data_IF_328643082426
#
_entry.id   IF_328643082426
#
_cell.length_a   1.000
_cell.length_b   1.000
_cell.length_c   1.000
_cell.angle_alpha   90.00
_cell.angle_beta   90.00
_cell.angle_gamma   90.00
#
_symmetry.space_group_name_H-M   'P 1'
#
loop_
_entity.id
_entity.type
_entity.pdbx_description
1 polymer ?
#
# COMPACT_ATOMS: atom_id res chain seq x y z
N UNK A 1 8.77 13.39 -16.53
CA UNK A 1 9.27 12.47 -15.62
C UNK A 1 7.73 12.24 -15.30
N UNK A 2 7.66 11.04 -14.60
CA UNK A 2 6.45 10.50 -13.85
C UNK A 2 5.86 10.79 -12.93
N UNK A 3 4.72 11.16 -12.43
CA UNK A 3 4.77 11.53 -11.03
C UNK A 3 3.83 10.85 -10.04
N UNK A 4 4.57 10.57 -8.92
CA UNK A 4 3.87 9.48 -7.65
C UNK A 4 3.67 10.23 -6.82
N UNK A 5 2.03 10.14 -6.27
CA UNK A 5 1.59 10.47 -4.75
C UNK A 5 1.20 9.26 -3.98
N UNK A 6 2.49 9.75 -3.25
CA UNK A 6 2.94 8.84 -1.70
C UNK A 6 1.58 9.36 -0.79
N UNK A 7 0.15 8.55 -0.46
CA UNK A 7 -0.52 9.05 0.55
C UNK A 7 -0.84 8.46 1.30
N UNK A 8 0.21 8.80 2.45
CA UNK A 8 0.44 8.05 4.16
C UNK A 8 -0.40 8.02 5.18
N UNK A 9 -1.55 7.13 5.41
CA UNK A 9 -2.30 7.45 6.97
C UNK A 9 -1.82 6.68 7.98
N UNK A 10 -1.58 7.67 9.23
CA UNK A 10 -1.00 6.60 10.48
C UNK A 10 -1.80 7.26 11.68
N UNK A 11 -1.93 6.72 12.76
CA UNK A 11 -2.09 7.44 13.90
C UNK A 11 -0.81 8.20 14.55
N UNK A 12 0.62 7.68 14.16
CA UNK A 12 1.84 8.22 14.84
C UNK A 12 3.07 9.24 14.01
N UNK A 13 1.89 9.50 12.79
CA UNK A 13 2.15 10.13 11.76
C UNK A 13 3.82 9.90 11.28
N UNK A 14 4.63 11.09 11.30
CA UNK A 14 6.06 10.31 10.62
C UNK A 14 6.52 9.29 11.41
N UNK A 15 6.53 8.83 12.69
CA UNK A 15 7.43 7.85 13.21
C UNK A 15 6.09 6.49 12.94
N UNK A 16 5.93 6.67 12.05
CA UNK A 16 5.21 5.01 11.49
C UNK A 16 5.53 4.28 10.50
N UNK A 17 5.31 3.17 10.64
CA UNK A 17 6.03 2.09 9.13
C UNK A 17 5.63 2.68 8.05
N UNK A 18 4.20 2.95 8.10
CA UNK A 18 3.56 3.79 6.73
C UNK A 18 4.44 4.57 6.35
N UNK A 19 5.43 5.41 7.10
CA UNK A 19 5.74 6.22 6.61
C UNK A 19 7.52 6.08 6.37
N UNK A 20 7.82 5.18 6.95
CA UNK A 20 9.17 4.43 6.81
C UNK A 20 9.23 3.92 5.07
N UNK A 21 8.04 3.53 5.32
CA UNK A 21 7.54 2.62 3.85
C UNK A 21 7.56 3.35 2.74
N UNK A 22 6.73 4.84 2.69
CA UNK A 22 7.26 5.52 1.76
C UNK A 22 8.08 6.36 1.22
N UNK A 23 9.49 6.20 2.82
CA UNK A 23 10.56 6.75 2.39
C UNK A 23 11.84 5.59 1.85
N UNK A 24 11.30 4.70 1.98
CA UNK A 24 11.89 3.52 1.17
C UNK A 24 12.04 3.58 -0.53
N UNK A 25 10.50 3.45 -0.23
CA UNK A 25 9.61 3.61 -2.16
C UNK A 25 10.34 5.03 -2.77
N UNK A 26 10.60 6.19 -2.10
CA UNK A 26 11.10 7.30 -2.41
C UNK A 26 12.35 6.91 -2.70
N UNK A 27 13.02 6.62 -1.50
CA UNK A 27 14.71 6.80 -2.06
C UNK A 27 15.00 5.37 -3.39
N UNK A 28 13.89 4.40 -3.45
CA UNK A 28 14.60 3.13 -4.53
C UNK A 28 13.49 4.16 -6.16
N UNK A 29 12.66 5.27 -5.92
CA UNK A 29 12.70 5.70 -6.94
C UNK A 29 13.53 7.29 -7.35
N UNK A 30 14.12 7.48 -6.95
CA UNK A 30 15.29 8.73 -6.64
C UNK A 30 15.54 8.41 -8.10
N UNK A 31 15.12 9.81 -8.49
CA UNK A 31 15.93 10.31 -10.41
C UNK A 31 15.15 9.50 -10.87
N UNK A 32 13.98 8.57 -11.10
CA UNK A 32 13.83 7.84 -12.01
C UNK A 32 11.82 8.20 -11.89
N UNK A 33 11.21 8.38 -10.96
CA UNK A 33 10.00 9.11 -10.82
C UNK A 33 10.20 10.48 -9.39
N UNK A 34 8.97 11.58 -9.88
CA UNK A 34 8.95 12.52 -9.34
C UNK A 34 8.14 12.09 -8.33
N UNK A 35 8.11 11.76 -6.87
CA UNK A 35 7.41 11.38 -5.38
C UNK A 35 6.91 12.35 -5.23
N UNK A 36 5.75 12.39 -4.76
CA UNK A 36 5.45 13.74 -3.63
C UNK A 36 4.51 12.96 -2.56
N UNK A 37 5.84 13.16 -0.93
CA UNK A 37 4.44 12.01 0.01
C UNK A 37 3.67 13.52 0.90
N UNK A 38 2.69 12.94 0.97
CA UNK A 38 1.22 13.65 1.50
C UNK A 38 1.16 12.62 2.73
N UNK A 39 1.06 13.22 4.02
CA UNK A 39 0.71 12.88 5.12
C UNK A 39 -1.08 13.20 5.53
N UNK A 40 -1.53 12.23 5.14
CA UNK A 40 -3.02 12.61 5.28
C UNK A 40 -3.81 13.40 6.79
N UNK A 41 -4.61 14.08 7.03
CA UNK A 41 -5.42 14.80 7.63
C UNK A 41 -6.37 15.33 7.10
N UNK A 42 -7.28 15.66 7.86
CA UNK A 42 -9.14 16.44 7.59
C UNK A 42 -8.64 17.30 6.52
N UNK A 43 -7.63 18.19 6.77
CA UNK A 43 -7.46 19.66 5.68
C UNK A 43 -6.74 18.91 4.62
N UNK A 44 -6.13 17.77 4.63
CA UNK A 44 -5.37 17.33 3.11
C UNK A 44 -6.49 16.97 2.21
N UNK A 45 -7.95 16.07 3.04
CA UNK A 45 -8.54 15.61 2.44
C UNK A 45 -9.63 16.10 1.04
N UNK A 46 -9.78 17.67 1.32
CA UNK A 46 -10.36 18.58 0.49
C UNK A 46 -9.58 19.05 -0.76
N UNK A 47 -8.46 19.06 -0.40
CA UNK A 47 -7.58 18.96 -2.47
C UNK A 47 -7.52 17.91 -2.81
N UNK A 48 -7.53 16.57 -2.21
CA UNK A 48 -7.03 15.16 -2.88
C UNK A 48 -7.45 15.30 -4.30
N UNK A 49 -8.60 15.42 -4.50
CA UNK A 49 -8.38 15.45 -6.00
C UNK A 49 -8.08 16.27 -7.10
N UNK A 50 -7.77 17.34 -6.69
CA UNK A 50 -7.00 18.11 -7.88
C UNK A 50 -5.93 17.05 -7.44
N UNK A 51 -4.71 16.77 -6.80
CA UNK A 51 -3.27 16.41 -6.44
C UNK A 51 -3.58 15.20 -7.16
N UNK A 52 -4.54 13.84 -6.94
CA UNK A 52 -4.38 12.84 -7.69
C UNK A 52 -4.87 13.35 -9.56
N UNK A 53 -5.75 14.28 -9.99
CA UNK A 53 -6.06 14.46 -11.46
C UNK A 53 -4.24 15.20 -12.02
N UNK A 54 -3.49 15.78 -11.34
CA UNK A 54 -1.94 15.82 -12.01
C UNK A 54 -1.01 14.68 -11.63
N UNK A 55 -1.01 13.36 -10.97
CA UNK A 55 -0.50 12.48 -11.17
C UNK A 55 -0.50 11.20 -12.17
N UNK A 56 0.32 10.60 -12.37
CA UNK A 56 0.34 9.03 -13.36
C UNK A 56 0.11 8.17 -12.15
N UNK A 57 0.87 7.71 -10.83
CA UNK A 57 0.34 7.01 -9.81
C UNK A 57 0.15 7.79 -8.06
N UNK A 58 -0.94 7.07 -7.99
CA UNK A 58 -0.89 6.99 -6.46
C UNK A 58 -0.74 5.45 -5.60
N UNK A 59 0.00 5.42 -5.03
CA UNK A 59 0.26 4.65 -3.80
C UNK A 59 -0.63 5.15 -2.48
N UNK A 60 -1.33 4.44 -1.91
CA UNK A 60 -2.10 4.66 -0.77
C UNK A 60 -1.33 3.66 0.42
N UNK A 61 -0.47 3.87 1.47
CA UNK A 61 0.26 3.48 2.45
C UNK A 61 -0.57 3.29 3.81
N UNK A 62 -1.14 2.67 4.47
CA UNK A 62 -2.01 2.95 5.67
C UNK A 62 -1.55 1.81 7.05
N UNK A 63 -1.48 2.13 8.04
CA UNK A 63 -2.01 1.38 9.32
C UNK A 63 -2.84 0.82 9.44
N UNK A 64 -3.55 -0.64 9.82
CA UNK A 64 -5.01 -1.15 10.18
C UNK A 64 -4.74 -0.70 11.88
N UNK A 65 -5.62 -0.16 12.44
CA UNK A 65 -6.06 -0.61 13.69
C UNK A 65 -6.73 -1.59 14.13
N UNK A 66 -6.80 -2.66 14.62
CA UNK A 66 -8.07 -3.34 15.03
C UNK A 66 -8.73 -3.81 13.91
N UNK A 67 -8.06 -3.95 12.75
CA UNK A 67 -7.45 -4.87 11.93
C UNK A 67 -8.80 -3.84 10.60
N UNK A 68 -9.07 -2.60 10.45
CA UNK A 68 -9.96 -1.84 9.86
C UNK A 68 -9.03 -0.53 9.73
N UNK A 69 -9.40 0.17 8.57
CA UNK A 69 -8.92 1.02 8.22
C UNK A 69 -9.47 2.63 8.93
N UNK A 70 -8.50 2.99 9.18
CA UNK A 70 -8.93 4.86 10.18
C UNK A 70 -10.02 5.36 9.58
N UNK A 71 -10.76 6.40 10.18
CA UNK A 71 -11.39 7.23 9.91
C UNK A 71 -10.62 8.07 8.33
N UNK A 72 -9.47 8.50 8.54
CA UNK A 72 -8.74 9.69 7.68
C UNK A 72 -9.03 8.33 6.50
N UNK A 73 -8.33 7.37 6.54
CA UNK A 73 -7.94 6.48 5.71
C UNK A 73 -9.49 6.13 4.66
N UNK A 74 -10.74 5.94 5.39
CA UNK A 74 -11.79 5.85 4.67
C UNK A 74 -12.54 7.44 4.02
N UNK A 75 -12.03 8.61 4.84
CA UNK A 75 -11.95 9.56 4.30
C UNK A 75 -11.72 9.58 2.53
N UNK A 76 -10.34 9.25 2.95
CA UNK A 76 -9.32 9.43 1.61
C UNK A 76 -9.83 8.39 0.76
N UNK A 77 -10.55 7.11 0.50
CA UNK A 77 -10.98 6.16 0.11
C UNK A 77 -12.26 6.82 -0.83
N UNK A 78 -12.81 7.46 0.07
CA UNK A 78 -14.12 7.74 -0.30
C UNK A 78 -13.73 9.27 -1.38
N UNK A 79 -12.82 9.84 -1.08
CA UNK A 79 -12.63 10.82 -2.20
C UNK A 79 -12.15 9.89 -3.49
N UNK A 80 -11.23 9.63 -3.22
CA UNK A 80 -11.18 8.41 -4.57
C UNK A 80 -11.98 7.92 -5.06
N UNK A 81 -12.82 7.36 -4.76
CA UNK A 81 -13.91 6.82 -5.22
C UNK A 81 -14.84 7.93 -5.42
N UNK A 82 -15.30 8.68 -5.41
CA UNK A 82 -15.98 9.84 -6.10
C UNK A 82 -15.46 11.05 -7.02
N UNK A 83 -14.02 10.78 -6.92
CA UNK A 83 -13.07 11.45 -7.88
C UNK A 83 -12.83 10.42 -9.32
N UNK A 84 -13.06 8.96 -9.25
CA UNK A 84 -13.09 7.98 -10.01
C UNK A 84 -14.31 8.00 -10.99
N UNK A 85 -15.52 8.77 -10.27
CA UNK A 85 -17.03 8.88 -10.99
C UNK A 85 -17.17 9.86 -12.05
N UNK A 86 -16.09 11.10 -12.15
CA UNK A 86 -15.91 12.06 -12.67
C UNK A 86 -15.45 11.62 -14.00
N UNK A 87 -16.47 12.03 -15.26
CA UNK A 87 -16.35 11.81 -16.69
C UNK A 87 -15.25 12.18 -17.83
N UNK A 88 -15.05 13.70 -16.57
CA UNK A 88 -13.53 14.70 -17.48
C UNK A 88 -12.16 14.05 -17.74
N UNK A 89 -11.92 12.99 -17.19
CA UNK A 89 -10.28 12.86 -17.54
C UNK A 89 -10.34 11.85 -18.26
N UNK A 90 -9.56 12.28 -19.54
CA UNK A 90 -9.18 11.45 -20.42
C UNK A 90 -7.93 10.98 -20.11
N UNK A 91 -7.03 10.46 -19.25
CA UNK A 91 -5.84 10.21 -18.56
C UNK A 91 -6.37 9.07 -17.31
N UNK A 92 -5.48 8.01 -17.70
CA UNK A 92 -5.41 7.32 -16.65
C UNK A 92 -4.13 7.17 -15.33
N UNK A 93 -4.98 6.86 -14.70
CA UNK A 93 -3.92 6.56 -12.99
C UNK A 93 -4.08 5.61 -12.39
N UNK A 94 -2.68 5.07 -12.09
CA UNK A 94 -2.41 3.79 -11.52
C UNK A 94 -2.62 4.02 -10.04
N UNK A 95 -3.25 3.39 -9.25
CA UNK A 95 -3.81 3.36 -7.75
C UNK A 95 -3.01 1.80 -7.60
N UNK A 96 -2.30 1.66 -6.21
CA UNK A 96 -2.03 0.75 -5.81
C UNK A 96 -2.12 1.23 -4.24
N UNK A 97 -1.88 0.03 -3.17
CA UNK A 97 -1.87 0.23 -1.59
C UNK A 97 -0.96 -0.70 -0.68
N UNK A 98 -0.53 -0.33 0.21
CA UNK A 98 0.22 -0.52 1.06
C UNK A 98 -0.66 -0.70 2.54
N UNK A 99 -1.29 -1.78 2.99
CA UNK A 99 -1.97 -1.64 4.17
C UNK A 99 -0.58 -2.77 4.98
N UNK A 100 -0.43 -2.11 6.15
CA UNK A 100 -0.16 -2.75 7.33
C UNK A 100 -0.59 -2.61 8.94
N UNK A 101 -0.20 -3.78 8.85
CA UNK A 101 -1.10 -4.28 10.27
C UNK A 101 -0.39 -5.08 11.24
N UNK A 102 -0.20 -4.71 12.80
CA UNK A 102 -0.14 -6.08 13.66
C UNK A 102 -1.13 -6.92 14.33
N UNK A 103 -1.27 -8.36 13.45
CA UNK A 103 -2.56 -9.00 13.04
C UNK A 103 -2.08 -10.01 13.04
N UNK A 104 -2.31 -11.04 13.89
CA UNK A 104 -1.80 -12.54 13.84
C UNK A 104 -1.67 -13.12 12.47
N UNK A 105 -1.11 -13.82 12.04
CA UNK A 105 -1.40 -13.74 10.32
C UNK A 105 -2.04 -14.98 10.16
N UNK A 106 -3.02 -15.89 10.80
CA UNK A 106 -3.62 -16.72 10.22
C UNK A 106 -5.19 -15.81 10.04
N UNK A 107 -5.04 -15.08 10.62
CA UNK A 107 -7.20 -14.19 10.53
C UNK A 107 -6.71 -12.62 9.87
N UNK A 108 -5.04 -12.72 9.36
CA UNK A 108 -4.90 -11.83 9.00
C UNK A 108 -4.55 -11.66 7.69
N UNK A 109 -4.06 -12.48 7.08
CA UNK A 109 -4.51 -12.53 5.17
C UNK A 109 -5.41 -12.26 4.98
N UNK A 110 -6.54 -12.97 5.43
CA UNK A 110 -7.69 -12.80 4.72
C UNK A 110 -8.84 -11.36 5.08
N UNK A 111 -8.08 -10.96 6.44
CA UNK A 111 -8.98 -9.49 6.26
C UNK A 111 -8.36 -8.56 5.78
N UNK A 112 -6.84 -8.61 5.43
CA UNK A 112 -6.08 -7.58 4.80
C UNK A 112 -6.44 -7.80 2.95
N UNK A 113 -6.65 -9.13 2.92
CA UNK A 113 -7.21 -8.89 1.42
C UNK A 113 -8.95 -8.69 1.03
N UNK A 114 -9.46 -8.68 2.01
CA UNK A 114 -10.38 -7.97 1.67
C UNK A 114 -10.55 -6.28 1.96
N UNK A 115 -9.60 -5.88 2.57
CA UNK A 115 -9.41 -4.40 2.78
C UNK A 115 -8.78 -4.22 1.18
N UNK A 116 -7.17 -5.18 0.85
CA UNK A 116 -7.38 -4.57 -0.57
C UNK A 116 -8.40 -4.80 -1.53
N UNK A 117 -9.13 -5.62 -1.39
CA UNK A 117 -10.51 -6.07 -2.59
C UNK A 117 -10.89 -5.12 -2.36
N UNK A 118 -11.38 -4.22 -1.38
CA UNK A 118 -12.51 -2.70 -1.51
C UNK A 118 -11.33 -1.63 -2.09
N UNK A 119 -10.50 -1.70 -1.90
CA UNK A 119 -9.41 -0.53 -2.62
C UNK A 119 -9.50 -0.83 -4.17
N UNK A 120 -9.30 -2.05 -4.25
CA UNK A 120 -9.68 -2.43 -5.79
C UNK A 120 -11.38 -2.19 -6.82
N UNK A 121 -11.79 -2.44 -5.98
CA UNK A 121 -13.38 -2.33 -6.31
C UNK A 121 -13.72 -0.49 -6.29
N UNK A 122 -12.92 0.48 -5.63
CA UNK A 122 -12.81 1.36 -6.10
C UNK A 122 -12.86 2.14 -7.32
N UNK A 123 -11.52 1.37 -7.40
CA UNK A 123 -10.26 1.51 -8.82
C UNK A 123 -11.25 1.02 -9.92
N UNK A 124 -12.28 0.05 -10.03
CA UNK A 124 -12.16 -0.65 -11.50
C UNK A 124 -13.70 0.31 -12.26
N UNK A 125 -13.88 1.24 -11.87
CA UNK A 125 -14.69 1.88 -12.62
C UNK A 125 -14.53 2.98 -14.14
N UNK A 126 -13.45 3.39 -13.79
CA UNK A 126 -13.03 4.20 -15.15
C UNK A 126 -11.82 4.37 -15.22
N UNK A 127 -10.85 5.58 -14.57
CA UNK A 127 -9.55 6.05 -15.08
C UNK A 127 -8.71 5.73 -14.07
N UNK A 128 -8.92 5.40 -12.79
CA UNK A 128 -8.54 5.72 -11.81
C UNK A 128 -8.02 4.09 -12.18
N UNK A 129 -7.04 2.92 -12.11
CA UNK A 129 -7.18 1.66 -12.21
C UNK A 129 -5.68 0.99 -10.99
N UNK A 130 -6.37 -0.24 -11.14
CA UNK A 130 -6.01 -0.88 -9.79
C UNK A 130 -4.45 -1.27 -10.52
N UNK A 131 -3.52 -1.14 -9.85
CA UNK A 131 -2.20 -1.75 -10.23
C UNK A 131 -1.77 -2.84 -9.51
N UNK A 132 -1.81 -2.31 -7.91
CA UNK A 132 -1.47 -3.77 -7.06
C UNK A 132 -1.62 -3.53 -5.40
N UNK A 133 -1.78 -4.56 -4.93
CA UNK A 133 -2.03 -4.56 -3.42
C UNK A 133 -1.06 -5.28 -3.07
N UNK A 134 0.04 -4.58 -1.53
CA UNK A 134 0.38 -5.02 -1.24
C UNK A 134 0.00 -5.68 0.88
N UNK A 135 -0.26 -6.85 1.17
CA UNK A 135 -0.91 -7.01 2.52
C UNK A 135 0.89 -6.69 3.19
N UNK A 136 1.02 -6.22 4.57
CA UNK A 136 2.12 -6.79 5.43
C UNK A 136 1.81 -6.97 6.85
N UNK A 137 1.80 -8.28 7.04
CA UNK A 137 1.50 -8.80 8.50
C UNK A 137 2.34 -9.09 9.43
N UNK A 138 2.88 -7.75 10.25
CA UNK A 138 3.95 -8.15 10.86
C UNK A 138 3.96 -6.91 12.27
N UNK A 139 4.13 -7.31 13.38
CA UNK A 139 4.37 -6.18 14.24
C UNK A 139 6.11 -5.70 13.75
N UNK A 140 5.80 -4.54 12.73
CA UNK A 140 7.07 -4.05 12.38
C UNK A 140 7.43 -2.85 13.58
N UNK A 141 8.60 -2.70 13.53
CA UNK A 141 9.18 -1.53 14.12
C UNK A 141 10.02 -1.08 12.90
N UNK A 142 9.61 -0.64 11.87
CA UNK A 142 10.88 -0.34 10.72
C UNK A 142 11.07 1.02 11.20
N UNK A 143 10.60 1.97 12.35
CA UNK A 143 10.84 3.29 12.26
C UNK A 143 11.85 3.42 13.10
N UNK A 144 12.08 2.43 14.47
CA UNK A 144 13.21 2.28 15.06
C UNK A 144 14.42 1.47 14.23
N UNK A 145 13.91 0.39 13.84
CA UNK A 145 14.96 -0.77 13.10
C UNK A 145 15.86 -0.52 11.69
N UNK A 146 14.40 -0.21 11.38
CA UNK A 146 14.81 -0.28 9.39
C UNK A 146 15.14 -1.41 9.04
N UNK A 147 14.61 -1.66 7.79
CA UNK A 147 14.70 -2.64 7.16
C UNK A 147 16.30 -3.24 6.83
N UNK A 148 17.08 -2.44 6.80
CA UNK A 148 18.66 -2.69 6.92
C UNK A 148 19.19 -3.53 7.61
N UNK A 149 18.65 -3.36 9.44
CA UNK A 149 19.17 -3.93 10.24
C UNK A 149 18.41 -5.30 10.89
N UNK A 150 17.40 -5.61 9.98
CA UNK A 150 16.23 -6.61 10.09
C UNK A 150 15.83 -7.67 9.07
N UNK A 151 16.91 -7.75 8.06
CA UNK A 151 17.08 -8.01 6.82
C UNK A 151 16.46 -9.38 6.73
N UNK A 152 16.82 -10.75 8.08
CA UNK A 152 16.82 -11.21 8.02
C UNK A 152 15.23 -11.87 8.33
N UNK A 153 14.43 -10.63 9.18
CA UNK A 153 13.10 -10.74 9.57
C UNK A 153 12.32 -10.22 8.11
N UNK A 154 12.62 -9.35 8.25
CA UNK A 154 11.97 -8.52 7.11
C UNK A 154 12.82 -8.55 5.06
N UNK A 155 13.28 -9.76 5.20
CA UNK A 155 13.58 -9.78 3.63
C UNK A 155 12.34 -9.80 2.50
N UNK A 156 11.05 -10.37 2.70
CA UNK A 156 10.54 -10.73 2.24
C UNK A 156 9.44 -9.35 1.87
N UNK A 157 9.59 -8.13 3.04
CA UNK A 157 8.66 -7.02 2.80
C UNK A 157 10.00 -6.36 1.64
N UNK A 158 11.16 -6.55 2.15
CA UNK A 158 12.18 -5.61 1.08
C UNK A 158 12.05 -6.52 -0.40
N UNK A 159 11.95 -7.66 -0.92
CA UNK A 159 12.04 -7.87 -1.82
C UNK A 159 10.61 -7.51 -2.91
N UNK A 160 9.76 -7.45 -1.90
CA UNK A 160 8.31 -7.32 -2.35
C UNK A 160 8.15 -5.88 -2.70
N UNK A 161 8.67 -5.02 -1.84
CA UNK A 161 8.63 -3.12 -2.31
C UNK A 161 9.58 -3.37 -3.49
N UNK A 162 10.80 -3.76 -3.12
CA UNK A 162 11.64 -3.60 -4.27
C UNK A 162 11.06 -3.58 -5.81
N UNK A 163 10.57 -5.23 -6.22
CA UNK A 163 9.64 -5.87 -7.08
C UNK A 163 8.81 -4.56 -7.63
N UNK A 164 7.83 -4.30 -6.50
CA UNK A 164 7.05 -3.14 -6.81
C UNK A 164 7.44 -1.98 -7.55
N UNK A 165 8.38 -0.99 -6.72
CA UNK A 165 9.23 -0.22 -7.79
C UNK A 165 9.75 -0.45 -8.59
N UNK A 166 9.90 -1.78 -9.13
CA UNK A 166 10.34 -2.36 -10.06
C UNK A 166 8.79 -2.18 -11.38
N UNK A 167 8.08 -2.23 -10.81
CA UNK A 167 6.50 -2.54 -11.78
C UNK A 167 6.26 -1.10 -11.87
N UNK A 168 6.59 -0.03 -10.91
CA UNK A 168 6.24 1.41 -11.09
C UNK A 168 6.59 1.86 -12.29
N UNK A 169 7.98 1.86 -12.39
CA UNK A 169 9.14 2.16 -13.15
C UNK A 169 8.71 0.95 -14.65
N UNK A 170 8.62 0.01 -14.85
CA UNK A 170 8.31 -0.93 -15.93
C UNK A 170 6.74 -0.78 -16.43
N UNK A 171 5.97 0.04 -15.47
CA UNK A 171 4.23 0.43 -15.79
C UNK A 171 3.62 -1.19 -15.69
N UNK A 172 3.97 -2.35 -15.30
CA UNK A 172 3.65 -3.74 -14.92
C UNK A 172 2.20 -3.38 -14.44
N UNK A 173 1.59 -4.37 -14.40
CA UNK A 173 0.35 -4.31 -14.04
C UNK A 173 -0.20 -5.53 -13.55
N UNK A 174 -0.61 -5.95 -11.85
CA UNK A 174 -1.06 -7.71 -11.22
C UNK A 174 -2.00 -7.60 -11.08
N UNK A 175 -2.61 -8.82 -11.17
CA UNK A 175 -4.22 -8.77 -11.17
C UNK A 175 -4.07 -9.55 -9.34
N UNK A 176 -3.13 -9.92 -9.06
CA UNK A 176 -3.07 -11.03 -7.59
C UNK A 176 -2.48 -9.70 -6.33
N UNK A 177 -2.83 -9.23 -5.28
CA UNK A 177 -1.77 -9.19 -3.88
C UNK A 177 -1.10 -9.43 -3.54
N UNK A 178 0.01 -9.09 -3.06
CA UNK A 178 1.04 -9.64 -2.46
C UNK A 178 0.77 -9.65 -1.04
N UNK A 179 1.62 -10.70 -0.49
CA UNK A 179 1.28 -10.44 1.01
C UNK A 179 3.02 -10.92 1.38
N UNK A 180 3.63 -10.00 2.42
CA UNK A 180 5.01 -9.86 3.45
C UNK A 180 4.64 -10.44 4.97
N UNK A 181 5.40 -11.13 4.65
CA UNK A 181 4.99 -12.71 6.45
C UNK A 181 6.45 -12.45 6.89
N UNK A 182 6.72 -11.93 8.22
CA UNK A 182 7.86 -12.40 8.81
C UNK A 182 8.47 -13.62 8.18
N UNK A 183 9.47 -14.31 8.57
CA UNK A 183 9.87 -15.23 8.45
C UNK A 183 9.90 -16.05 10.18
N UNK A 184 9.75 -15.55 11.49
CA UNK A 184 9.49 -15.80 12.35
C UNK A 184 7.89 -15.92 13.19
N UNK A 185 8.19 -17.31 13.34
CA UNK A 185 6.92 -17.67 14.54
C UNK A 185 5.93 -18.87 13.59
N UNK A 186 5.33 -19.38 14.57
CA UNK A 186 5.05 -20.77 14.11
C UNK A 186 3.59 -20.25 12.87
N UNK A 187 3.40 -18.69 12.66
CA UNK A 187 2.11 -18.57 12.26
C UNK A 187 2.62 -18.90 10.25
N UNK A 188 4.11 -18.78 10.14
CA UNK A 188 4.62 -18.45 8.93
C UNK A 188 4.44 -20.16 8.33
N UNK A 189 5.13 -21.09 8.90
CA UNK A 189 4.67 -22.52 8.75
C UNK A 189 3.68 -22.72 8.64
N UNK A 190 2.61 -22.29 9.26
CA UNK A 190 0.97 -22.67 9.29
C UNK A 190 0.42 -21.95 7.78
N UNK A 191 1.04 -20.59 7.59
CA UNK A 191 0.61 -20.05 6.71
C UNK A 191 1.33 -20.54 4.91
N UNK A 192 2.34 -21.20 4.83
CA UNK A 192 2.80 -21.79 3.88
C UNK A 192 2.17 -23.36 3.87
N UNK A 193 1.94 -23.84 5.10
CA UNK A 193 1.19 -25.21 4.75
C UNK A 193 -0.44 -25.35 4.34
N UNK A 194 -0.83 -24.11 4.63
CA UNK A 194 -2.35 -23.97 4.46
C UNK A 194 -2.35 -23.36 2.48
N UNK A 195 -1.73 -22.54 2.35
CA UNK A 195 -1.35 -22.71 0.79
C UNK A 195 -1.22 -23.75 0.06
N UNK A 196 0.22 -24.54 0.32
CA UNK A 196 0.14 -25.48 -0.35
C UNK A 196 -0.90 -26.17 -0.28
N UNK A 197 -1.67 -26.55 0.50
CA UNK A 197 -2.83 -27.35 0.88
C UNK A 197 -4.34 -26.53 -0.18
N UNK A 198 -3.92 -25.43 -0.73
CA UNK A 198 -5.01 -25.08 -1.29
C UNK A 198 -4.74 -25.32 -3.16
N UNK A 199 -3.69 -25.43 -3.16
CA UNK A 199 -3.04 -26.09 -4.55
C UNK A 199 -3.03 -27.54 -5.08
N UNK A 200 -3.20 -28.03 -3.95
CA UNK A 200 -3.40 -29.93 -4.33
C UNK A 200 -4.81 -30.60 -3.88
#
# INVERSE_FOLDING_TARGET
MKKLLLFISSYEGEKSNSYYIANYIEKKLLGKVECTKILLSDKVIDGIKDKVRKCDNVIFITSLRKDEFNRISKMFLEAIREENKNKEHNKEIKFSAILNGDIEVLSGVEKIEKLLEKCMEICNKKYIVWQKGIGVLAKLNLWESGLENNALEYDQLEIELEMFCQDIVNEKRYHHNSFAIPKKGSGFLKFINNKIKQFT
#
